data_IF_134353555903
#
_entry.id   IF_134353555903
#
_cell.length_a   1.000
_cell.length_b   1.000
_cell.length_c   1.000
_cell.angle_alpha   90.00
_cell.angle_beta   90.00
_cell.angle_gamma   90.00
#
_symmetry.space_group_name_H-M   'P 1'
#
loop_
_entity.id
_entity.type
_entity.pdbx_description
1 polymer ?
#
# COMPACT_ATOMS: atom_id res chain seq x y z
N UNK A 1 32.45 0.19 46.01
CA UNK A 1 32.73 1.61 45.71
C UNK A 1 32.57 2.19 44.48
N UNK A 2 31.10 2.13 44.11
CA UNK A 2 30.61 3.57 43.90
C UNK A 2 31.15 4.66 43.75
N UNK A 3 31.08 5.21 42.39
CA UNK A 3 31.02 6.61 42.08
C UNK A 3 30.79 6.85 40.46
N UNK A 4 29.36 7.43 40.18
CA UNK A 4 28.06 8.11 41.34
C UNK A 4 27.21 8.70 40.20
N UNK A 5 26.04 8.13 39.92
CA UNK A 5 25.29 8.01 39.26
C UNK A 5 24.29 9.52 39.70
N UNK A 6 24.48 10.61 39.20
CA UNK A 6 23.39 11.60 39.24
C UNK A 6 22.79 12.12 38.27
N UNK A 7 21.63 12.31 37.69
CA UNK A 7 20.62 13.07 36.75
C UNK A 7 21.77 14.62 36.24
N UNK A 8 21.13 14.59 35.10
CA UNK A 8 19.82 15.20 34.73
C UNK A 8 20.52 15.87 33.00
N UNK A 9 20.13 15.43 32.11
CA UNK A 9 19.23 16.72 30.96
C UNK A 9 18.24 15.66 29.77
N UNK A 10 17.72 16.54 29.20
CA UNK A 10 16.38 15.55 28.14
C UNK A 10 17.26 15.03 27.28
N UNK A 11 18.08 14.43 27.29
CA UNK A 11 18.30 13.34 25.72
C UNK A 11 17.52 12.96 25.13
N UNK A 12 17.15 13.51 24.66
CA UNK A 12 16.27 12.69 23.04
C UNK A 12 17.21 11.66 22.68
N UNK A 13 17.13 10.33 22.37
CA UNK A 13 18.01 9.40 22.00
C UNK A 13 17.99 9.75 20.53
N UNK A 14 19.18 10.90 19.68
CA UNK A 14 19.46 10.92 18.54
C UNK A 14 19.62 9.58 17.87
N UNK A 15 18.81 9.17 17.07
CA UNK A 15 19.12 7.98 16.39
C UNK A 15 20.28 8.17 15.42
N UNK A 16 21.29 7.17 15.34
CA UNK A 16 22.34 7.03 14.76
C UNK A 16 22.29 7.54 13.21
N UNK A 17 21.20 7.59 12.48
CA UNK A 17 20.93 7.91 11.36
C UNK A 17 20.98 9.28 11.39
N UNK A 18 21.28 10.24 12.12
CA UNK A 18 21.18 11.93 12.20
C UNK A 18 22.38 12.41 12.05
N UNK A 19 23.45 11.55 12.08
CA UNK A 19 24.78 11.61 11.47
C UNK A 19 25.11 11.82 10.01
N UNK A 20 25.38 12.83 9.49
CA UNK A 20 25.74 13.46 8.56
C UNK A 20 26.85 12.79 7.34
N UNK A 21 26.90 11.86 7.73
CA UNK A 21 28.04 10.60 7.15
C UNK A 21 27.19 9.55 6.67
N UNK A 22 26.08 9.41 7.19
CA UNK A 22 25.33 8.40 6.85
C UNK A 22 24.34 8.73 5.73
N UNK A 23 24.50 9.50 5.07
CA UNK A 23 23.72 9.89 4.04
C UNK A 23 24.61 9.86 3.08
N UNK A 24 25.76 10.58 3.13
CA UNK A 24 27.13 9.59 1.94
C UNK A 24 26.54 8.24 1.63
N UNK A 25 26.00 7.36 2.36
CA UNK A 25 25.87 5.90 1.42
C UNK A 25 24.65 5.44 0.57
N UNK A 26 23.75 6.63 0.27
CA UNK A 26 23.11 6.87 -0.70
C UNK A 26 23.73 7.79 -1.76
N UNK A 27 22.44 7.32 -3.01
CA UNK A 27 23.08 8.30 -4.31
C UNK A 27 22.48 9.92 -3.68
N UNK A 28 23.18 10.43 -4.51
CA UNK A 28 23.29 12.00 -4.12
C UNK A 28 21.75 12.28 -4.44
N UNK A 29 20.65 12.30 -5.70
CA UNK A 29 19.57 12.22 -5.61
C UNK A 29 18.17 11.83 -4.81
N UNK A 30 18.71 10.56 -3.78
CA UNK A 30 17.76 9.81 -2.86
C UNK A 30 17.69 10.05 -1.66
N UNK A 31 19.31 11.19 -1.24
CA UNK A 31 19.54 11.27 0.48
C UNK A 31 18.25 12.41 0.90
N UNK A 32 17.77 11.51 2.05
CA UNK A 32 16.65 11.63 2.25
C UNK A 32 16.70 11.90 4.35
N UNK A 33 15.99 12.61 4.89
CA UNK A 33 16.39 12.52 6.24
C UNK A 33 15.27 12.05 6.96
N UNK A 34 14.25 11.34 5.80
CA UNK A 34 13.39 10.29 6.22
C UNK A 34 13.31 8.46 6.51
N UNK A 35 13.66 8.32 7.95
CA UNK A 35 13.91 7.03 8.32
C UNK A 35 13.49 5.88 7.38
N UNK A 36 12.17 5.96 7.11
CA UNK A 36 11.22 4.86 6.51
C UNK A 36 11.98 4.88 5.11
N UNK A 37 12.28 5.92 4.50
CA UNK A 37 12.34 5.76 2.90
C UNK A 37 14.22 5.09 2.87
N UNK A 38 14.93 6.13 3.70
CA UNK A 38 16.40 4.89 3.98
C UNK A 38 16.22 3.60 4.07
N UNK A 39 15.23 3.02 4.95
CA UNK A 39 15.00 1.50 5.38
C UNK A 39 14.50 0.69 3.94
N UNK A 40 13.79 1.25 2.87
CA UNK A 40 13.16 1.12 1.96
C UNK A 40 14.35 0.63 0.65
N UNK A 41 15.49 2.01 0.92
CA UNK A 41 16.57 2.28 -0.25
C UNK A 41 17.65 0.77 -0.02
N UNK A 42 17.54 0.75 2.01
CA UNK A 42 18.57 -0.11 2.30
C UNK A 42 17.79 -1.60 1.85
N UNK A 43 16.56 -1.86 1.83
CA UNK A 43 15.79 -3.12 1.36
C UNK A 43 16.30 -3.61 -0.04
N UNK A 44 15.57 -2.87 -1.04
CA UNK A 44 15.47 -2.66 -2.64
C UNK A 44 17.53 -2.97 -2.34
N UNK A 45 18.33 -2.79 -2.29
CA UNK A 45 19.99 -2.61 -2.29
C UNK A 45 20.04 -4.22 -2.11
N UNK A 46 19.70 -4.73 -1.08
CA UNK A 46 20.21 -5.80 -0.24
C UNK A 46 19.28 -7.33 -0.67
N UNK A 47 18.43 -6.81 -1.69
CA UNK A 47 17.22 -8.25 -2.39
C UNK A 47 18.42 -8.45 -3.45
N UNK A 48 18.32 -10.18 -3.45
CA UNK A 48 18.63 -10.32 -3.98
C UNK A 48 18.99 -10.35 -5.88
N UNK A 49 19.52 -10.29 -7.02
CA UNK A 49 19.00 -10.37 -8.21
C UNK A 49 18.76 -11.69 -8.61
N UNK A 50 17.76 -11.50 -9.49
CA UNK A 50 17.28 -12.59 -10.61
C UNK A 50 18.35 -13.78 -11.27
N UNK A 51 19.03 -14.65 -11.11
CA UNK A 51 19.87 -15.73 -11.54
C UNK A 51 20.79 -16.27 -10.38
N UNK A 52 20.59 -15.45 -8.99
CA UNK A 52 21.39 -15.59 -7.81
C UNK A 52 20.68 -16.36 -6.75
N UNK A 53 20.29 -17.75 -7.45
CA UNK A 53 19.88 -18.33 -6.58
C UNK A 53 18.62 -19.12 -6.43
N UNK A 54 17.53 -17.91 -7.59
CA UNK A 54 16.06 -17.65 -7.24
C UNK A 54 16.51 -16.74 -9.09
N UNK A 55 15.26 -17.76 -9.51
CA UNK A 55 14.97 -17.05 -10.71
C UNK A 55 14.05 -15.73 -10.95
N UNK A 56 13.36 -15.30 -9.72
CA UNK A 56 12.81 -13.76 -9.73
C UNK A 56 13.36 -13.18 -8.68
N UNK A 57 14.92 -13.55 -8.05
CA UNK A 57 15.54 -12.99 -7.49
C UNK A 57 14.82 -12.51 -5.82
N UNK A 58 15.36 -12.03 -4.54
CA UNK A 58 14.48 -11.21 -3.88
C UNK A 58 13.56 -10.85 -3.31
N UNK A 59 12.62 -11.49 -2.61
CA UNK A 59 11.39 -10.70 -2.22
C UNK A 59 11.66 -9.79 -0.79
N UNK A 60 10.50 -8.80 -0.67
CA UNK A 60 10.22 -7.98 0.47
C UNK A 60 9.04 -7.73 0.57
N UNK A 61 9.01 -7.74 2.23
CA UNK A 61 7.43 -7.47 2.65
C UNK A 61 8.43 -6.09 3.72
N UNK A 62 7.30 -4.77 3.46
CA UNK A 62 7.87 -3.60 4.16
C UNK A 62 6.43 -3.14 4.56
N UNK A 63 6.20 -2.92 6.25
CA UNK A 63 5.39 -1.47 6.81
C UNK A 63 6.07 -0.48 6.47
N UNK A 64 5.17 0.16 6.30
CA UNK A 64 5.52 1.95 5.97
C UNK A 64 4.19 2.33 5.70
N UNK A 65 4.50 3.68 6.86
CA UNK A 65 2.75 4.95 7.25
C UNK A 65 2.46 5.16 5.80
N UNK A 66 1.17 5.86 5.86
CA UNK A 66 0.72 6.69 4.61
C UNK A 66 1.76 7.42 3.75
N UNK A 67 2.18 8.31 4.93
CA UNK A 67 3.56 9.12 4.28
C UNK A 67 4.49 8.64 3.09
N UNK A 68 4.82 7.80 3.11
CA UNK A 68 5.86 6.81 2.42
C UNK A 68 5.31 6.86 0.70
N UNK A 69 3.31 6.75 0.70
CA UNK A 69 3.02 6.46 -0.29
C UNK A 69 2.75 7.82 -1.16
N UNK A 70 2.48 9.01 -0.52
CA UNK A 70 2.28 10.17 -1.56
C UNK A 70 3.44 11.10 -1.08
N UNK A 71 4.50 10.78 -0.52
CA UNK A 71 5.75 11.38 -0.24
C UNK A 71 5.86 12.39 -1.72
N UNK A 72 6.81 13.20 -1.93
CA UNK A 72 7.27 13.94 -3.50
C UNK A 72 8.58 14.08 -3.00
N UNK A 73 9.06 14.94 -4.17
CA UNK A 73 10.69 15.24 -4.37
C UNK A 73 11.33 13.57 -4.06
N UNK A 74 12.26 13.90 -3.35
CA UNK A 74 13.26 12.60 -3.06
C UNK A 74 12.18 11.20 -2.83
N UNK A 75 10.85 11.57 -2.69
CA UNK A 75 10.42 10.06 -2.45
C UNK A 75 9.40 9.94 -3.32
N UNK A 76 9.52 10.76 -3.93
CA UNK A 76 9.01 10.47 -5.60
C UNK A 76 10.14 9.58 -6.36
N UNK A 77 11.50 9.98 -6.25
CA UNK A 77 12.54 9.44 -6.94
C UNK A 77 12.92 7.68 -6.86
N UNK A 78 12.87 7.77 -5.10
CA UNK A 78 12.49 6.52 -4.50
C UNK A 78 11.75 5.40 -5.32
N UNK A 79 10.62 6.04 -5.40
CA UNK A 79 9.70 5.46 -5.70
C UNK A 79 9.18 5.18 -6.99
N UNK A 80 10.08 6.16 -7.69
CA UNK A 80 10.50 5.87 -9.18
C UNK A 80 11.40 4.39 -9.75
N UNK A 81 12.16 4.33 -8.72
CA UNK A 81 13.42 3.48 -8.84
C UNK A 81 12.76 2.05 -8.25
N UNK A 82 12.11 2.51 -7.18
CA UNK A 82 11.41 0.80 -6.79
C UNK A 82 10.33 0.25 -8.05
N UNK A 83 9.59 1.24 -8.82
CA UNK A 83 8.59 0.94 -9.80
C UNK A 83 9.27 0.90 -11.16
N UNK A 84 10.32 1.25 -11.17
CA UNK A 84 11.19 0.66 -12.47
C UNK A 84 12.34 -0.53 -12.51
N UNK A 85 12.27 -1.24 -11.52
CA UNK A 85 13.35 -2.04 -11.07
C UNK A 85 12.63 -3.02 -10.00
N UNK A 86 12.20 -3.11 -9.45
CA UNK A 86 10.94 -3.84 -8.78
C UNK A 86 9.82 -4.12 -9.45
N UNK A 87 8.98 -5.15 -8.66
CA UNK A 87 7.77 -5.61 -8.92
C UNK A 87 6.79 -5.83 -7.72
N UNK A 88 6.41 -4.23 -7.59
CA UNK A 88 6.03 -3.86 -6.47
C UNK A 88 4.22 -4.40 -6.89
N UNK A 89 3.90 -5.76 -6.33
CA UNK A 89 2.80 -6.46 -7.32
C UNK A 89 1.78 -6.27 -6.06
N UNK A 90 2.00 -6.25 -4.79
CA UNK A 90 0.63 -5.61 -4.18
C UNK A 90 1.31 -5.01 -2.96
N UNK A 91 -0.19 -4.24 -2.38
CA UNK A 91 -0.22 -2.88 -1.50
C UNK A 91 -1.46 -3.18 -0.47
N UNK A 92 -1.27 -3.77 0.73
CA UNK A 92 -2.18 -4.03 1.59
C UNK A 92 -2.03 -2.63 2.55
N UNK A 93 -3.47 -2.25 2.24
CA UNK A 93 -3.68 -1.19 3.33
C UNK A 93 -4.32 -1.48 4.98
N UNK A 94 -3.80 -1.25 5.79
CA UNK A 94 -4.25 -1.39 7.69
C UNK A 94 -5.01 0.11 7.68
N UNK A 95 -6.12 -0.81 8.77
CA UNK A 95 -6.74 0.69 9.45
C UNK A 95 -5.99 1.06 10.37
N UNK A 96 -6.62 2.43 10.73
CA UNK A 96 -6.22 2.86 11.91
C UNK A 96 -5.79 2.05 13.39
N UNK A 97 -5.21 2.31 13.94
CA UNK A 97 -4.84 1.76 15.31
C UNK A 97 -4.63 0.67 15.31
N UNK A 98 -4.16 0.20 14.11
CA UNK A 98 -3.08 -1.25 14.14
C UNK A 98 -1.97 -1.05 15.25
N UNK A 99 -1.04 -0.21 15.31
CA UNK A 99 -0.18 0.09 15.85
C UNK A 99 -0.05 0.39 17.61
N UNK A 100 -2.08 0.70 18.02
CA UNK A 100 -2.16 1.31 19.14
C UNK A 100 -1.38 0.61 20.03
N UNK A 101 -0.93 1.02 21.19
CA UNK A 101 -1.00 3.05 21.77
C UNK A 101 -0.05 3.06 20.94
N UNK A 102 1.04 2.40 20.29
CA UNK A 102 2.53 3.65 19.75
C UNK A 102 2.10 4.63 18.47
N UNK A 103 1.24 4.64 17.80
CA UNK A 103 0.77 5.06 16.84
C UNK A 103 -0.57 4.69 16.18
N UNK A 104 -1.46 5.78 16.11
CA UNK A 104 -2.47 5.57 15.53
C UNK A 104 -2.56 5.36 13.73
N UNK A 105 -1.62 6.35 13.25
CA UNK A 105 -1.40 6.27 12.02
C UNK A 105 -1.85 5.43 11.16
N UNK A 106 -2.16 5.24 10.52
CA UNK A 106 -2.50 4.21 8.89
C UNK A 106 -1.55 3.57 8.54
N UNK A 107 -1.04 2.37 8.03
CA UNK A 107 0.08 2.12 7.53
C UNK A 107 -0.46 1.03 6.45
N UNK A 108 0.71 0.17 5.43
CA UNK A 108 0.34 -0.32 4.67
C UNK A 108 1.90 -1.18 4.41
N UNK A 109 0.88 -2.59 4.04
CA UNK A 109 2.04 -3.13 3.58
C UNK A 109 2.68 -3.53 2.22
N UNK A 110 3.86 -3.18 1.82
CA UNK A 110 4.34 -2.81 0.29
C UNK A 110 4.92 -4.68 0.29
N UNK A 111 4.57 -5.73 -0.95
CA UNK A 111 5.17 -6.68 -1.63
C UNK A 111 5.54 -6.55 -2.47
N UNK A 112 7.01 -6.27 -2.76
CA UNK A 112 7.68 -6.55 -3.79
C UNK A 112 9.15 -7.74 -4.20
N UNK A 113 9.25 -7.68 -4.82
CA UNK A 113 10.06 -9.13 -5.40
C UNK A 113 11.41 -8.15 -6.56
N UNK A 114 12.21 -8.79 -7.14
CA UNK A 114 13.35 -8.17 -7.73
C UNK A 114 13.14 -8.75 -9.39
N UNK A 115 12.34 -8.91 -9.63
CA UNK A 115 11.97 -9.96 -11.22
C UNK A 115 12.27 -9.15 -12.33
N UNK A 116 11.58 -7.93 -11.87
CA UNK A 116 11.56 -6.80 -12.93
C UNK A 116 10.89 -5.29 -12.67
N UNK A 117 10.17 -4.86 -13.95
CA UNK A 117 9.70 -3.82 -13.47
C UNK A 117 8.57 -4.20 -13.03
N UNK A 118 7.66 -2.99 -12.44
CA UNK A 118 5.76 -3.13 -11.80
C UNK A 118 5.39 -2.83 -12.72
N UNK A 119 4.00 -4.10 -13.10
CA UNK A 119 3.27 -3.76 -14.50
C UNK A 119 1.75 -3.34 -13.31
N UNK A 120 0.98 -4.20 -12.82
CA UNK A 120 -0.33 -4.15 -12.22
C UNK A 120 -0.13 -4.08 -10.82
N UNK A 121 -0.45 -3.14 -9.92
CA UNK A 121 -0.11 -3.05 -8.56
C UNK A 121 -1.82 -3.33 -8.23
N UNK A 122 -1.65 -4.19 -7.34
CA UNK A 122 -2.92 -4.83 -6.44
C UNK A 122 -2.93 -3.80 -5.15
N UNK A 123 -3.98 -3.17 -4.92
CA UNK A 123 -4.22 -2.76 -3.61
C UNK A 123 -5.52 -3.52 -2.97
N UNK A 124 -5.26 -3.98 -1.97
CA UNK A 124 -6.10 -4.66 -0.85
C UNK A 124 -6.53 -3.72 0.40
N UNK A 125 -7.75 -2.93 0.60
CA UNK A 125 -7.80 -2.50 1.89
C UNK A 125 -8.63 -3.28 2.89
N UNK A 126 -8.14 -3.74 3.88
CA UNK A 126 -8.58 -4.58 5.14
C UNK A 126 -10.02 -3.45 5.97
N UNK A 127 -11.07 -3.94 5.99
CA UNK A 127 -12.08 -3.08 6.58
C UNK A 127 -11.37 -2.56 7.84
N UNK A 128 -12.01 -1.86 8.45
CA UNK A 128 -11.99 -1.35 9.61
C UNK A 128 -12.81 -2.23 10.61
N UNK A 129 -12.19 -3.05 12.31
CA UNK A 129 -13.06 -3.56 12.95
C UNK A 129 -14.91 -3.25 12.97
N UNK A 130 -15.76 -4.41 13.02
CA UNK A 130 -17.44 -4.33 13.08
C UNK A 130 -17.27 -3.00 14.26
N UNK A 131 -18.34 -2.49 14.07
CA UNK A 131 -18.63 -1.69 14.72
C UNK A 131 -17.99 -0.57 15.66
N UNK A 132 -16.85 -0.41 14.70
CA UNK A 132 -15.55 0.67 15.54
C UNK A 132 -14.77 1.21 14.07
N UNK A 133 -14.62 2.27 14.50
CA UNK A 133 -13.38 3.37 13.35
C UNK A 133 -12.40 3.15 13.30
N UNK A 134 -11.16 2.46 14.79
CA UNK A 134 -10.16 1.80 14.70
C UNK A 134 -10.03 0.92 15.90
N UNK A 135 -8.43 0.51 15.88
CA UNK A 135 -8.28 -0.71 17.08
C UNK A 135 -7.63 0.55 18.21
N UNK A 136 -7.63 -0.26 19.05
CA UNK A 136 -7.23 -0.08 20.23
C UNK A 136 -6.22 -0.68 21.17
N UNK A 137 -5.36 -0.67 22.04
CA UNK A 137 -4.74 -1.40 22.97
C UNK A 137 -5.20 -2.32 23.10
N UNK A 138 -6.35 -2.15 23.39
CA UNK A 138 -7.47 -3.17 24.55
C UNK A 138 -8.53 -3.79 23.42
N UNK A 139 -8.28 -3.34 22.45
CA UNK A 139 -9.08 -4.44 21.35
C UNK A 139 -8.19 -4.35 19.91
N UNK A 140 -7.22 -5.36 19.73
CA UNK A 140 -6.15 -4.76 18.77
C UNK A 140 -6.55 -5.52 17.31
N UNK A 141 -5.42 -5.55 16.64
CA UNK A 141 -5.78 -6.60 15.61
C UNK A 141 -5.69 -7.43 15.42
N UNK A 142 -6.92 -8.81 14.60
CA UNK A 142 -6.83 -10.21 15.23
C UNK A 142 -6.53 -10.77 13.98
N UNK A 143 -5.61 -11.85 13.73
CA UNK A 143 -5.51 -12.74 12.79
C UNK A 143 -6.26 -13.05 11.50
N UNK A 144 -7.62 -13.33 12.19
CA UNK A 144 -9.10 -13.58 11.83
C UNK A 144 -9.12 -12.69 10.47
N UNK A 145 -8.57 -11.83 10.71
CA UNK A 145 -9.51 -10.35 9.93
C UNK A 145 -8.31 -10.33 9.08
N UNK A 146 -7.42 -10.80 8.50
CA UNK A 146 -6.32 -11.15 7.60
C UNK A 146 -7.11 -12.20 6.56
N UNK A 147 -8.06 -13.18 7.07
CA UNK A 147 -8.64 -14.03 6.61
C UNK A 147 -8.95 -13.85 5.22
N UNK A 148 -9.69 -12.82 4.58
CA UNK A 148 -10.54 -12.61 3.65
C UNK A 148 -9.56 -11.97 2.75
N UNK A 149 -7.96 -11.45 3.14
CA UNK A 149 -6.62 -10.84 2.55
C UNK A 149 -6.67 -11.94 1.86
N UNK A 150 -6.32 -13.14 2.92
CA UNK A 150 -5.11 -14.73 2.70
C UNK A 150 -6.15 -15.56 1.56
N UNK A 151 -7.56 -15.53 1.47
CA UNK A 151 -8.27 -16.11 0.62
C UNK A 151 -8.10 -15.44 -0.98
N UNK A 152 -8.00 -14.01 -1.06
CA UNK A 152 -8.00 -13.28 -2.19
C UNK A 152 -6.73 -13.37 -2.43
N UNK A 153 -5.92 -13.31 -1.91
CA UNK A 153 -4.25 -13.40 -2.44
C UNK A 153 -4.08 -14.36 -3.27
N UNK A 154 -4.88 -15.67 -2.96
CA UNK A 154 -4.55 -16.79 -3.79
C UNK A 154 -5.17 -16.99 -5.39
N UNK A 155 -6.50 -16.28 -5.44
CA UNK A 155 -7.21 -15.86 -6.41
C UNK A 155 -7.57 -14.78 -6.60
N UNK A 156 -6.87 -13.73 -6.99
CA UNK A 156 -6.53 -12.51 -7.06
C UNK A 156 -7.90 -11.92 -7.64
N UNK A 157 -9.04 -10.93 -7.82
CA UNK A 157 -10.12 -10.15 -8.48
C UNK A 157 -10.55 -8.89 -7.74
N UNK A 158 -10.87 -8.25 -8.15
CA UNK A 158 -11.46 -7.14 -8.15
C UNK A 158 -12.62 -7.09 -7.47
N UNK A 159 -12.73 -6.44 -6.22
CA UNK A 159 -13.79 -6.70 -5.30
C UNK A 159 -14.01 -5.27 -4.85
N UNK A 160 -14.91 -5.39 -3.39
CA UNK A 160 -15.17 -3.80 -2.46
C UNK A 160 -14.41 -3.55 -1.90
N UNK A 161 -12.76 -4.35 -1.73
CA UNK A 161 -11.71 -4.54 -1.04
C UNK A 161 -10.68 -4.29 -1.69
N UNK A 162 -10.54 -4.94 -2.91
CA UNK A 162 -9.59 -5.09 -3.84
C UNK A 162 -9.86 -4.51 -5.05
N UNK A 163 -8.82 -3.43 -5.28
CA UNK A 163 -8.40 -2.71 -7.24
C UNK A 163 -7.02 -3.10 -7.57
N UNK A 164 -7.29 -2.84 -8.84
CA UNK A 164 -5.89 -2.64 -9.68
C UNK A 164 -5.51 -1.22 -10.23
N UNK A 165 -4.02 -1.15 -10.21
CA UNK A 165 -3.50 0.22 -10.78
C UNK A 165 -2.39 0.00 -11.15
N UNK A 166 -2.26 0.78 -12.44
CA UNK A 166 -0.99 0.43 -13.30
C UNK A 166 -0.03 1.34 -12.82
N UNK A 167 1.27 0.76 -12.95
CA UNK A 167 2.70 1.67 -12.25
C UNK A 167 2.60 2.64 -13.38
N UNK A 168 2.38 2.34 -14.43
CA UNK A 168 2.40 3.76 -15.55
C UNK A 168 1.88 4.73 -14.85
N UNK A 169 0.17 4.53 -14.52
CA UNK A 169 -0.50 6.08 -13.99
C UNK A 169 -0.05 6.50 -12.72
N UNK A 170 0.99 5.91 -12.23
CA UNK A 170 1.09 6.62 -10.91
C UNK A 170 2.29 7.46 -11.33
N UNK A 171 3.09 7.04 -12.08
CA UNK A 171 4.40 7.67 -12.34
C UNK A 171 4.22 8.82 -13.46
N UNK A 172 4.38 10.41 -13.43
CA UNK A 172 4.17 11.43 -13.64
C UNK A 172 5.52 11.74 -14.62
N UNK A 173 5.17 12.02 -16.20
CA UNK A 173 5.94 12.78 -16.14
C UNK A 173 5.93 14.03 -16.98
N UNK A 174 6.76 14.97 -17.11
CA UNK A 174 6.54 16.44 -17.83
C UNK A 174 7.12 16.00 -19.51
N UNK A 175 6.57 17.33 -20.17
CA UNK A 175 7.27 16.78 -21.87
C UNK A 175 9.26 16.73 -21.86
N UNK A 176 9.28 17.27 -20.71
CA UNK A 176 10.96 17.07 -20.65
C UNK A 176 11.21 15.62 -20.52
N UNK A 177 10.55 15.47 -19.82
CA UNK A 177 10.80 13.43 -18.89
C UNK A 177 11.53 13.75 -17.80
N UNK A 178 11.20 14.61 -17.30
CA UNK A 178 11.40 14.84 -16.02
C UNK A 178 10.12 14.14 -14.59
N UNK A 179 10.14 13.63 -13.72
CA UNK A 179 9.38 13.00 -12.42
C UNK A 179 8.88 14.34 -12.31
N UNK A 180 7.24 14.25 -12.11
CA UNK A 180 6.29 15.15 -11.47
C UNK A 180 6.10 14.80 -10.55
N UNK A 181 5.18 13.65 -9.98
CA UNK A 181 4.51 13.01 -9.05
C UNK A 181 5.32 11.42 -9.16
N UNK A 182 5.08 10.56 -8.18
CA UNK A 182 4.94 9.01 -7.85
C UNK A 182 3.57 9.12 -6.88
N UNK A 183 3.13 8.78 -7.17
CA UNK A 183 2.09 8.84 -5.95
C UNK A 183 1.01 7.02 -5.87
N UNK A 184 1.11 6.63 -4.75
CA UNK A 184 1.09 5.25 -4.54
C UNK A 184 -0.62 5.49 -3.40
N UNK A 185 -0.87 6.57 -2.87
CA UNK A 185 -1.65 6.75 -2.49
C UNK A 185 -3.32 6.39 -3.31
N UNK A 186 -3.55 4.95 -4.30
CA UNK A 186 -4.61 4.76 -4.18
C UNK A 186 -5.59 4.86 -3.35
N UNK A 187 -7.03 5.20 -3.36
CA UNK A 187 -7.65 5.27 -2.59
C UNK A 187 -8.71 4.04 -3.05
N UNK A 188 -9.57 3.48 -2.29
CA UNK A 188 -10.72 2.41 -2.81
C UNK A 188 -11.73 2.97 -3.62
N UNK A 189 -11.80 2.82 -4.81
CA UNK A 189 -13.09 3.20 -5.53
C UNK A 189 -14.45 3.04 -4.78
N UNK A 190 -14.57 1.74 -4.37
CA UNK A 190 -15.57 1.58 -3.98
C UNK A 190 -15.80 1.63 -2.12
N UNK A 191 -15.04 2.56 -1.43
CA UNK A 191 -15.19 2.97 -0.24
C UNK A 191 -16.32 4.16 -0.41
N UNK A 192 -17.54 4.22 0.91
CA UNK A 192 -18.57 5.21 0.96
C UNK A 192 -17.89 6.31 0.84
N UNK A 193 -16.65 7.10 1.28
CA UNK A 193 -16.03 8.09 1.36
C UNK A 193 -16.00 8.76 -0.18
N UNK A 194 -15.53 7.37 -1.53
CA UNK A 194 -15.49 8.01 -2.92
C UNK A 194 -16.72 7.84 -3.45
N UNK A 195 -17.73 7.28 -2.59
CA UNK A 195 -19.10 7.27 -2.96
C UNK A 195 -19.94 8.63 -3.37
N UNK A 196 -19.64 9.27 -1.58
CA UNK A 196 -20.02 10.46 -1.40
C UNK A 196 -19.60 11.48 -2.15
N UNK A 197 -18.14 11.97 -2.36
CA UNK A 197 -17.48 12.90 -3.40
C UNK A 197 -17.99 12.84 -4.72
N UNK A 198 -18.65 11.34 -5.33
CA UNK A 198 -18.93 11.51 -6.85
C UNK A 198 -19.96 12.26 -7.20
N UNK A 199 -19.94 13.13 -8.34
CA UNK A 199 -21.39 14.07 -8.90
C UNK A 199 -22.66 13.65 -8.40
N UNK A 200 -23.21 14.01 -8.40
CA UNK A 200 -24.77 13.31 -8.61
C UNK A 200 -25.28 12.42 -9.64
N UNK A 201 -24.65 12.73 -11.13
CA UNK A 201 -25.21 12.51 -12.41
C UNK A 201 -24.28 11.71 -12.53
N UNK A 202 -23.01 11.21 -12.27
CA UNK A 202 -21.73 9.77 -12.13
C UNK A 202 -22.69 8.38 -11.51
N UNK A 203 -23.33 8.92 -10.09
CA UNK A 203 -24.16 7.60 -9.44
C UNK A 203 -25.32 7.62 -10.05
N UNK A 204 -25.87 8.54 -10.73
CA UNK A 204 -27.28 7.84 -10.97
C UNK A 204 -26.84 7.46 -12.24
N UNK A 205 -25.46 7.17 -13.67
CA UNK A 205 -25.15 6.32 -14.55
C UNK A 205 -24.45 5.39 -13.88
N UNK A 206 -24.30 5.14 -12.79
CA UNK A 206 -23.62 3.96 -12.55
C UNK A 206 -25.09 3.09 -11.83
N UNK A 207 -25.98 3.40 -10.99
CA UNK A 207 -27.31 2.77 -10.69
C UNK A 207 -27.71 2.27 -12.06
N UNK A 208 -28.46 3.27 -13.16
CA UNK A 208 -28.54 2.36 -14.44
C UNK A 208 -28.25 1.14 -15.01
N UNK A 209 -26.48 1.65 -14.77
CA UNK A 209 -25.41 0.85 -15.29
C UNK A 209 -26.00 -0.94 -14.66
N UNK A 210 -26.20 -0.48 -13.07
CA UNK A 210 -26.10 -1.88 -11.92
C UNK A 210 -27.23 -2.43 -12.38
N UNK A 211 -28.35 -1.26 -12.35
CA UNK A 211 -30.06 -2.01 -12.69
C UNK A 211 -30.13 -2.96 -13.87
N UNK A 212 -29.50 -2.65 -14.82
CA UNK A 212 -29.44 -3.02 -16.08
C UNK A 212 -28.82 -4.39 -15.96
N UNK A 213 -27.41 -4.59 -15.37
CA UNK A 213 -27.14 -6.00 -15.00
C UNK A 213 -27.64 -7.02 -13.86
N UNK A 214 -28.54 -6.39 -13.19
CA UNK A 214 -29.48 -6.91 -12.03
C UNK A 214 -30.72 -7.47 -13.31
N UNK A 215 -30.97 -6.59 -14.29
CA UNK A 215 -31.70 -6.98 -14.65
C UNK A 215 -31.53 -7.82 -16.09
N UNK A 216 -30.32 -8.37 -16.57
CA UNK A 216 -29.70 -9.52 -17.07
C UNK A 216 -29.87 -10.90 -16.20
N UNK A 217 -29.25 -10.47 -15.10
CA UNK A 217 -29.12 -11.52 -14.10
C UNK A 217 -30.61 -12.44 -13.73
N UNK A 218 -31.54 -11.70 -13.57
CA UNK A 218 -32.79 -11.80 -12.97
C UNK A 218 -33.44 -12.74 -14.50
N UNK A 219 -33.10 -12.06 -15.51
CA UNK A 219 -33.69 -13.23 -17.02
C UNK A 219 -32.79 -14.15 -17.12
N UNK A 220 -31.45 -14.40 -16.81
CA UNK A 220 -30.87 -15.38 -16.58
C UNK A 220 -31.13 -16.59 -15.79
N UNK A 221 -31.82 -16.21 -14.66
CA UNK A 221 -32.13 -17.12 -13.64
C UNK A 221 -33.83 -17.49 -14.11
N UNK A 222 -34.08 -16.49 -14.59
CA UNK A 222 -35.96 -17.09 -15.21
C UNK A 222 -35.95 -18.17 -16.33
N UNK A 223 -34.67 -17.80 -17.73
CA UNK A 223 -34.59 -18.90 -18.24
C UNK A 223 -34.32 -20.50 -17.86
N UNK A 224 -33.48 -20.11 -16.60
CA UNK A 224 -32.63 -21.69 -16.39
C UNK A 224 -34.06 -22.00 -15.52
N UNK A 225 -34.76 -21.51 -14.59
CA UNK A 225 -35.99 -21.91 -13.89
C UNK A 225 -37.06 -22.53 -14.93
N UNK A 226 -37.26 -21.66 -16.68
CA UNK A 226 -38.54 -22.88 -17.31
C UNK A 226 -37.27 -23.43 -17.93
N UNK A 227 -36.48 -23.70 -17.95
CA UNK A 227 -35.17 -25.02 -18.39
C UNK A 227 -34.79 -25.92 -17.38
N UNK A 228 -35.64 -26.04 -16.50
CA UNK A 228 -35.52 -26.99 -15.00
C UNK A 228 -36.95 -27.82 -14.94
N UNK A 229 -38.06 -26.82 -15.82
CA UNK A 229 -39.18 -27.91 -15.64
C UNK A 229 -39.55 -29.29 -16.50
N UNK A 230 -39.68 -30.40 -16.16
CA UNK A 230 -40.22 -31.61 -16.99
C UNK A 230 -41.35 -31.26 -17.99
#
# INVERSE_FOLDING_TARGET
MIHKLRKTRNTFIRLPWEEKGILGNFPEDMQTSETALLFLQLIMRKLKRPGQGAENGGRAAVVAPNGTLFADGVAARIKEELLKHFNLHTIVRLPEGVFAPYTDIPTNLLFFDRSGPAGDIWFYQIPPPEGRRKYTKTKPMEYAEFGGCLAWWKAREENGNAWKVCAADVLKYDEAGRLVSANLDSKNPNSLEALEHRPPEALIADMLEKERQVVVVMEEIREMLVSERP
#
